data_IF_493925810908
#
_entry.id   IF_493925810908
#
_cell.length_a   1.000
_cell.length_b   1.000
_cell.length_c   1.000
_cell.angle_alpha   90.00
_cell.angle_beta   90.00
_cell.angle_gamma   90.00
#
_symmetry.space_group_name_H-M   'P 1'
#
loop_
_entity.id
_entity.type
_entity.pdbx_description
1 polymer ?
#
# COMPACT_ATOMS: atom_id res chain seq x y z
N UNK A 1 -23.28 11.21 -3.18
CA UNK A 1 -22.30 11.99 -3.41
C UNK A 1 -22.64 13.85 -3.08
N UNK A 2 -21.61 14.40 -2.91
CA UNK A 2 -21.80 15.41 -1.98
C UNK A 2 -21.37 16.47 -3.34
N UNK A 3 -22.19 17.55 -3.66
CA UNK A 3 -21.88 18.81 -4.53
C UNK A 3 -20.77 19.94 -4.23
N UNK A 4 -19.39 20.18 -4.52
CA UNK A 4 -18.59 21.17 -4.09
C UNK A 4 -19.17 22.45 -4.46
N UNK A 5 -20.51 22.87 -5.13
CA UNK A 5 -20.48 24.15 -6.33
C UNK A 5 -19.40 24.47 -6.72
N UNK A 6 -18.19 23.62 -7.23
CA UNK A 6 -16.75 23.99 -8.22
C UNK A 6 -17.63 23.51 -9.36
N UNK A 7 -17.57 24.20 -10.82
CA UNK A 7 -17.20 24.23 -12.01
C UNK A 7 -16.04 24.86 -12.71
N UNK A 8 -15.93 23.45 -13.21
CA UNK A 8 -14.27 23.49 -14.20
C UNK A 8 -15.22 22.96 -15.71
N UNK A 9 -14.31 23.67 -16.80
CA UNK A 9 -14.32 23.53 -18.12
C UNK A 9 -13.73 22.69 -18.35
N UNK A 10 -13.85 21.83 -19.55
CA UNK A 10 -13.28 20.58 -20.28
C UNK A 10 -12.55 21.33 -21.13
N UNK A 11 -10.98 21.49 -21.33
CA UNK A 11 -10.36 21.77 -22.32
C UNK A 11 -10.70 21.32 -23.96
N UNK A 12 -9.41 21.35 -24.93
CA UNK A 12 -9.91 20.89 -26.24
C UNK A 12 -8.86 19.56 -26.53
N UNK A 13 -8.25 19.34 -25.23
CA UNK A 13 -7.67 18.03 -25.07
C UNK A 13 -8.56 16.87 -24.15
N UNK A 14 -9.29 17.29 -23.84
CA UNK A 14 -10.37 16.43 -22.61
C UNK A 14 -9.89 16.45 -21.33
N UNK A 15 -9.07 17.49 -20.89
CA UNK A 15 -8.67 17.70 -19.85
C UNK A 15 -9.44 18.67 -18.58
N UNK A 16 -9.86 18.51 -17.40
CA UNK A 16 -10.16 19.10 -16.47
C UNK A 16 -9.25 18.98 -15.38
N UNK A 17 -8.99 20.51 -14.40
CA UNK A 17 -8.42 20.30 -13.51
C UNK A 17 -9.13 20.18 -12.39
N UNK A 18 -8.58 19.05 -11.58
CA UNK A 18 -9.15 18.66 -9.75
C UNK A 18 -8.63 20.06 -9.25
N UNK A 19 -9.87 21.02 -8.94
CA UNK A 19 -9.04 22.37 -7.59
C UNK A 19 -8.61 21.61 -6.83
N UNK A 20 -7.51 22.94 -5.74
CA UNK A 20 -6.35 22.69 -5.15
C UNK A 20 -7.53 21.57 -3.80
N UNK A 21 -8.72 22.70 -3.05
CA UNK A 21 -9.70 22.10 -2.23
C UNK A 21 -9.69 20.52 -1.86
N UNK A 22 -9.92 20.16 -3.20
CA UNK A 22 -10.62 18.74 -3.48
C UNK A 22 -9.21 17.54 -3.10
N UNK A 23 -8.13 18.30 -4.02
CA UNK A 23 -7.22 17.46 -3.83
C UNK A 23 -6.54 16.97 -2.70
N UNK A 24 -7.09 18.34 -1.70
CA UNK A 24 -6.28 18.08 -0.38
C UNK A 24 -7.22 17.48 0.30
N UNK A 25 -8.62 17.61 0.39
CA UNK A 25 -9.58 16.95 0.86
C UNK A 25 -9.43 15.76 0.78
N UNK A 26 -9.38 15.04 -0.51
CA UNK A 26 -9.08 13.34 -0.52
C UNK A 26 -7.49 13.17 -0.45
N UNK A 27 -6.58 14.09 0.01
CA UNK A 27 -5.17 13.55 -0.13
C UNK A 27 -4.91 13.06 -1.36
N UNK A 28 -5.10 13.66 -2.84
CA UNK A 28 -4.47 13.59 -4.14
C UNK A 28 -3.42 14.25 -4.22
N UNK A 29 -2.20 13.98 -4.25
CA UNK A 29 -1.09 14.35 -5.04
C UNK A 29 -0.65 14.19 -6.28
N UNK A 30 0.30 14.82 -7.05
CA UNK A 30 0.97 14.86 -8.15
C UNK A 30 1.75 13.50 -8.32
N UNK A 31 1.02 12.91 -9.18
CA UNK A 31 1.66 11.57 -9.30
C UNK A 31 0.35 10.34 -8.88
N UNK A 32 0.16 10.66 -8.43
CA UNK A 32 -1.21 9.69 -8.09
C UNK A 32 -1.96 9.03 -8.94
N UNK A 33 -2.18 7.81 -8.93
CA UNK A 33 -3.19 7.17 -9.87
C UNK A 33 -4.41 7.39 -9.30
N UNK A 34 -5.13 7.61 -10.90
CA UNK A 34 -6.40 7.52 -10.34
C UNK A 34 -7.53 6.97 -11.21
N UNK A 35 -7.89 5.92 -10.61
CA UNK A 35 -8.83 5.10 -11.20
C UNK A 35 -10.66 5.57 -11.78
N UNK A 36 -10.70 5.33 -12.98
CA UNK A 36 -11.74 6.59 -13.48
C UNK A 36 -12.71 5.12 -13.44
N UNK A 37 -14.13 5.99 -12.59
CA UNK A 37 -15.55 5.06 -13.00
C UNK A 37 -16.34 5.90 -13.64
N UNK A 38 -17.13 5.63 -14.31
CA UNK A 38 -18.33 6.20 -15.17
C UNK A 38 -19.46 5.79 -14.58
N UNK A 39 -20.53 6.42 -14.23
CA UNK A 39 -22.16 6.53 -13.87
C UNK A 39 -23.10 6.87 -15.04
N UNK A 40 -23.89 6.16 -14.89
CA UNK A 40 -25.22 6.96 -16.31
C UNK A 40 -25.04 8.28 -16.57
N UNK A 41 -24.63 9.61 -15.82
CA UNK A 41 -24.11 10.99 -16.24
C UNK A 41 -22.89 11.38 -16.08
N UNK A 42 -22.08 11.12 -14.56
CA UNK A 42 -20.90 11.27 -14.08
C UNK A 42 -20.02 10.35 -14.26
N UNK A 43 -18.54 11.53 -14.10
CA UNK A 43 -17.67 10.32 -14.13
C UNK A 43 -16.69 10.58 -12.88
N UNK A 44 -16.15 9.37 -12.24
CA UNK A 44 -15.36 9.18 -10.65
C UNK A 44 -14.41 9.02 -11.16
N UNK A 45 -13.57 9.93 -9.79
CA UNK A 45 -11.96 9.28 -9.90
C UNK A 45 -11.97 9.63 -8.71
N UNK A 46 -11.29 7.90 -8.05
CA UNK A 46 -10.70 7.53 -7.00
C UNK A 46 -9.49 6.89 -6.90
N UNK A 47 -8.57 7.24 -6.04
CA UNK A 47 -7.50 7.16 -6.02
C UNK A 47 -7.18 5.40 -5.95
N UNK A 48 -6.18 5.52 -7.06
CA UNK A 48 -6.27 3.53 -7.18
C UNK A 48 -5.48 2.79 -6.15
N UNK A 49 -6.32 1.73 -5.43
CA UNK A 49 -5.94 1.02 -4.31
C UNK A 49 -5.22 -0.43 -4.97
N UNK A 50 -3.49 -0.57 -5.35
CA UNK A 50 -3.41 -1.69 -6.00
C UNK A 50 -4.04 -2.86 -5.65
N UNK A 51 -4.30 -3.84 -6.45
CA UNK A 51 -4.97 -5.34 -5.26
C UNK A 51 -4.00 -5.88 -4.09
N UNK A 52 -4.12 -5.66 -3.39
CA UNK A 52 -3.42 -6.40 -2.39
C UNK A 52 -3.29 -7.70 -2.12
N UNK A 53 -4.47 -8.11 -2.71
CA UNK A 53 -4.62 -9.42 -2.45
C UNK A 53 -3.59 -10.22 -2.81
N UNK A 54 -3.40 -10.19 -4.00
CA UNK A 54 -1.21 -10.85 -4.39
C UNK A 54 -0.43 -10.77 -3.26
N UNK A 55 -0.57 -9.44 -3.05
CA UNK A 55 0.86 -9.35 -2.03
C UNK A 55 0.79 -9.99 -0.60
N UNK A 56 -1.16 -10.05 -0.36
CA UNK A 56 -1.13 -10.24 1.43
C UNK A 56 -1.02 -11.49 1.06
N UNK A 57 -1.35 -12.94 -0.32
CA UNK A 57 -1.36 -14.07 -0.51
C UNK A 57 0.41 -14.51 -0.45
N UNK A 58 1.09 -13.91 -0.61
CA UNK A 58 2.77 -13.97 -1.23
C UNK A 58 3.22 -14.09 0.39
N UNK A 59 2.70 -12.81 1.13
CA UNK A 59 3.03 -12.69 2.92
C UNK A 59 2.55 -14.07 3.57
N UNK A 60 1.40 -14.39 3.44
CA UNK A 60 0.84 -15.34 4.62
C UNK A 60 1.62 -16.83 3.81
N UNK A 61 1.60 -17.16 2.56
CA UNK A 61 3.21 -18.06 2.31
C UNK A 61 4.40 -18.22 2.96
N UNK A 62 4.55 -16.75 2.99
CA UNK A 62 6.00 -16.73 3.87
C UNK A 62 5.81 -16.67 5.83
N UNK A 63 4.70 -16.32 6.22
CA UNK A 63 4.48 -16.13 7.53
C UNK A 63 4.06 -17.80 7.79
N UNK A 64 3.44 -18.80 6.91
CA UNK A 64 3.43 -20.10 7.28
C UNK A 64 4.90 -20.86 7.71
N UNK A 65 5.98 -20.27 7.27
CA UNK A 65 7.61 -20.58 7.18
C UNK A 65 8.12 -19.73 8.93
N UNK A 66 7.85 -18.39 8.46
CA UNK A 66 8.29 -17.76 9.86
C UNK A 66 7.40 -17.98 11.22
N UNK A 67 6.55 -18.23 10.73
CA UNK A 67 5.49 -18.77 12.24
C UNK A 67 5.99 -20.26 12.94
N UNK A 68 6.29 -21.21 11.90
CA UNK A 68 6.67 -22.28 12.52
C UNK A 68 8.10 -22.22 13.26
N UNK A 69 8.85 -21.12 13.20
CA UNK A 69 10.15 -20.64 13.87
C UNK A 69 10.23 -20.00 14.96
N UNK A 70 8.82 -19.87 15.16
CA UNK A 70 8.66 -19.09 16.20
C UNK A 70 8.65 -17.15 16.06
N UNK A 71 8.61 -16.66 14.75
CA UNK A 71 8.63 -15.38 14.36
C UNK A 71 7.52 -15.14 14.00
N UNK A 72 7.15 -14.33 14.78
CA UNK A 72 5.49 -13.71 14.81
C UNK A 72 5.74 -11.92 13.77
N UNK A 73 4.97 -11.93 12.56
CA UNK A 73 5.18 -11.17 11.78
C UNK A 73 3.57 -10.44 11.75
N UNK A 74 3.70 -8.53 11.15
CA UNK A 74 2.41 -8.69 10.40
C UNK A 74 2.66 -8.01 9.03
N UNK A 75 2.37 -7.71 8.01
CA UNK A 75 2.32 -7.16 6.82
C UNK A 75 1.64 -5.88 7.32
N UNK A 76 2.32 -4.51 6.77
CA UNK A 76 1.28 -3.51 6.87
C UNK A 76 1.95 -2.51 5.30
N UNK A 77 0.70 -1.75 5.03
CA UNK A 77 0.48 -1.02 4.10
C UNK A 77 -0.02 0.44 4.51
N UNK A 78 1.38 1.51 3.76
CA UNK A 78 1.04 2.49 4.38
C UNK A 78 0.50 3.63 5.88
N UNK A 79 1.01 2.31 6.55
CA UNK A 79 0.90 2.58 7.96
C UNK A 79 0.27 1.36 8.38
N UNK A 80 -0.72 0.82 7.86
CA UNK A 80 -1.82 0.18 8.31
C UNK A 80 -1.45 -1.41 8.52
N UNK A 81 -2.29 -2.30 9.19
CA UNK A 81 -1.62 -3.52 8.92
C UNK A 81 -2.81 -4.29 8.17
N UNK A 82 -2.74 -4.85 7.51
CA UNK A 82 -3.29 -5.68 6.40
C UNK A 82 -3.44 -7.05 6.60
N UNK A 83 -2.03 -7.78 7.19
CA UNK A 83 -2.14 -9.40 7.44
C UNK A 83 -1.05 -9.33 8.66
N UNK A 84 -1.74 -10.49 9.51
CA UNK A 84 -0.47 -11.36 10.30
C UNK A 84 -1.64 -11.33 11.73
N UNK A 85 -0.14 -11.34 12.50
CA UNK A 85 -0.65 -11.84 13.76
C UNK A 85 -1.35 -10.67 14.91
N UNK A 86 -2.31 -11.22 15.53
CA UNK A 86 -3.02 -10.23 16.01
C UNK A 86 -2.14 -9.53 17.35
N UNK A 87 -1.44 -9.73 17.84
CA UNK A 87 -0.44 -9.24 18.87
C UNK A 87 0.50 -8.52 18.46
N UNK A 88 0.31 -7.98 17.16
CA UNK A 88 1.25 -6.72 16.64
C UNK A 88 0.04 -5.90 16.42
N UNK A 89 0.40 -4.17 16.54
CA UNK A 89 -0.21 -3.35 16.39
C UNK A 89 -1.14 -3.46 15.27
N UNK A 90 -2.03 -2.48 14.53
CA UNK A 90 -2.91 -1.85 13.92
C UNK A 90 -2.44 -0.92 13.19
N UNK A 91 -1.43 -0.42 13.90
CA UNK A 91 -0.17 0.83 13.16
C UNK A 91 1.64 0.52 12.93
N UNK A 92 1.83 0.41 12.01
CA UNK A 92 3.12 0.13 11.78
C UNK A 92 4.21 0.25 13.31
N UNK A 93 5.02 -0.79 13.33
CA UNK A 93 5.94 -1.15 14.48
C UNK A 93 7.38 -1.42 14.04
N UNK A 94 8.47 -1.68 15.18
CA UNK A 94 8.81 -2.03 14.78
C UNK A 94 9.51 -2.81 13.55
N UNK A 95 10.33 -2.63 12.36
CA UNK A 95 10.17 -3.34 10.89
C UNK A 95 11.14 -3.09 9.87
N UNK A 96 11.27 -3.41 9.02
CA UNK A 96 12.08 -3.82 7.98
C UNK A 96 11.20 -2.68 6.83
N UNK A 97 11.21 -2.07 6.61
CA UNK A 97 10.82 -0.92 5.94
C UNK A 97 11.23 -1.00 4.42
N UNK A 98 10.09 -1.49 3.27
CA UNK A 98 10.31 -2.33 2.06
C UNK A 98 10.03 -0.92 1.15
N UNK A 99 11.27 -0.47 0.92
CA UNK A 99 11.03 1.07 -0.01
C UNK A 99 11.09 0.42 -1.41
N UNK A 100 9.94 0.46 -1.71
CA UNK A 100 9.64 0.37 -3.10
C UNK A 100 9.82 1.55 -3.74
N UNK A 101 10.49 1.70 -4.48
CA UNK A 101 10.61 2.52 -5.35
C UNK A 101 9.99 2.53 -6.78
N UNK A 102 8.73 2.73 -6.35
CA UNK A 102 7.86 2.99 -6.95
C UNK A 102 7.47 4.99 -7.19
N UNK A 103 6.50 4.82 -8.61
CA UNK A 103 6.37 6.16 -8.78
C UNK A 103 5.61 6.95 -7.76
N UNK A 104 4.83 5.84 -7.12
CA UNK A 104 4.02 5.95 -6.15
C UNK A 104 4.71 5.93 -4.69
N UNK A 105 4.28 6.76 -3.80
CA UNK A 105 5.18 6.76 -2.41
C UNK A 105 4.10 6.20 -1.46
N UNK A 106 4.17 4.21 -2.19
CA UNK A 106 3.41 3.58 -0.53
C UNK A 106 4.53 2.75 -0.09
N UNK A 107 3.60 2.86 1.07
CA UNK A 107 5.44 2.18 1.95
C UNK A 107 4.81 1.36 2.10
N UNK A 108 5.29 -0.27 2.43
CA UNK A 108 4.73 -1.38 2.80
C UNK A 108 6.30 -1.67 3.82
N UNK A 109 5.68 -2.51 4.67
CA UNK A 109 6.36 -2.79 5.91
C UNK A 109 5.98 -4.24 5.99
N UNK A 110 7.42 -4.48 6.95
CA UNK A 110 7.03 -6.05 7.58
C UNK A 110 7.53 -5.91 9.31
N UNK A 111 6.52 -6.20 9.97
CA UNK A 111 6.34 -5.90 11.30
C UNK A 111 6.64 -7.33 12.24
N UNK A 112 8.11 -7.11 13.15
CA UNK A 112 7.87 -8.48 14.02
C UNK A 112 7.87 -7.94 15.45
N UNK A 113 7.31 -9.11 16.44
CA UNK A 113 7.60 -8.91 18.01
C UNK A 113 8.80 -8.94 18.29
N UNK A 114 9.87 -9.21 17.99
CA UNK A 114 11.14 -9.59 18.85
C UNK A 114 11.62 -8.42 18.86
N UNK A 115 11.95 -8.07 20.27
CA UNK A 115 13.07 -6.95 20.17
C UNK A 115 15.44 -6.80 19.93
N UNK A 116 15.19 -8.37 19.85
CA UNK A 116 16.55 -8.95 19.65
C UNK A 116 16.06 -10.15 18.85
N UNK A 117 17.01 -9.86 17.52
CA UNK A 117 17.07 -11.32 16.46
C UNK A 117 18.68 -11.84 16.43
N UNK A 118 18.23 -13.21 16.80
CA UNK A 118 19.11 -14.11 16.44
C UNK A 118 19.76 -13.73 14.76
N UNK A 119 20.87 -14.18 14.49
CA UNK A 119 21.31 -13.69 13.12
C UNK A 119 20.63 -14.55 11.61
N UNK A 120 20.18 -16.07 11.98
CA UNK A 120 19.04 -16.59 11.67
C UNK A 120 17.79 -16.17 11.15
N UNK A 121 17.29 -15.81 12.48
CA UNK A 121 16.24 -14.71 12.55
C UNK A 121 15.86 -13.92 11.68
N UNK A 122 17.14 -12.61 11.30
CA UNK A 122 17.27 -10.98 10.75
C UNK A 122 17.39 -11.93 9.42
N UNK A 123 18.47 -13.23 9.32
CA UNK A 123 18.53 -13.54 7.75
C UNK A 123 17.11 -13.99 6.60
N UNK A 124 16.14 -14.31 7.89
CA UNK A 124 14.86 -15.33 7.64
C UNK A 124 14.00 -14.11 7.09
N UNK A 125 14.22 -12.85 7.63
CA UNK A 125 13.07 -11.75 8.15
C UNK A 125 13.49 -11.05 6.74
N UNK A 126 14.78 -10.86 6.41
CA UNK A 126 15.35 -10.35 4.97
C UNK A 126 14.83 -10.69 4.00
N UNK A 127 14.70 -12.07 3.80
CA UNK A 127 14.46 -12.63 2.79
C UNK A 127 12.95 -12.82 2.72
N UNK A 128 12.30 -13.08 3.56
CA UNK A 128 10.83 -12.58 3.44
C UNK A 128 10.70 -11.20 3.21
N UNK A 129 11.05 -9.80 3.38
CA UNK A 129 10.96 -8.52 3.39
C UNK A 129 11.20 -8.13 1.43
N UNK A 130 12.58 -8.99 1.29
CA UNK A 130 13.14 -8.90 -0.11
C UNK A 130 12.22 -9.40 -1.00
N UNK A 131 11.18 -10.54 -0.83
CA UNK A 131 10.47 -11.40 -1.37
C UNK A 131 9.05 -10.27 -1.70
N UNK A 132 8.70 -9.77 -0.64
CA UNK A 132 7.53 -9.11 -0.64
C UNK A 132 8.07 -7.70 -1.47
N UNK A 133 9.24 -7.55 -1.40
CA UNK A 133 9.39 -6.06 -1.93
C UNK A 133 9.06 -6.54 -3.38
N UNK A 134 10.00 -7.26 -3.88
CA UNK A 134 9.99 -8.09 -5.44
C UNK A 134 8.59 -7.90 -5.86
N UNK A 135 7.31 -8.95 -4.89
CA UNK A 135 6.28 -9.30 -5.39
C UNK A 135 5.42 -8.15 -5.88
N UNK A 136 5.87 -6.67 -4.77
CA UNK A 136 5.32 -5.29 -4.60
C UNK A 136 5.51 -4.37 -5.83
N UNK A 137 7.05 -4.65 -6.26
CA UNK A 137 7.28 -3.88 -7.29
C UNK A 137 6.49 -4.58 -8.86
N UNK A 138 6.63 -5.79 -8.83
CA UNK A 138 6.15 -6.42 -10.21
C UNK A 138 4.35 -5.82 -10.51
N UNK A 139 3.80 -6.00 -8.96
CA UNK A 139 2.26 -5.46 -9.32
C UNK A 139 2.28 -3.94 -9.61
N UNK A 140 2.97 -3.25 -9.20
CA UNK A 140 2.67 -1.56 -9.18
C UNK A 140 3.65 -0.89 -10.10
N UNK A 141 4.80 -1.75 -11.19
CA UNK A 141 5.35 -1.03 -12.07
C UNK A 141 5.06 -1.68 -13.74
N UNK A 142 3.63 -2.28 -13.21
CA UNK A 142 3.40 -2.42 -14.70
C UNK A 142 2.49 -1.33 -15.49
#
# INVERSE_FOLDING_TARGET
MKATGIVRRIDDLGRVVIPKEVRRTLGIYEGDPLEIYTDTDCVCFKKYQADLDELTATYDLLNTVLYKRGIITALYYDGDKISGHPSLPQNESAVYCLDCNSRYTRRIALGHTHSELTAEEDAMLRMAALTIRQKAIEIWDE
#
